data_IF_283078310614
#
_entry.id   IF_283078310614
#
_cell.length_a   1.000
_cell.length_b   1.000
_cell.length_c   1.000
_cell.angle_alpha   90.00
_cell.angle_beta   90.00
_cell.angle_gamma   90.00
#
_symmetry.space_group_name_H-M   'P 1'
#
loop_
_entity.id
_entity.type
_entity.pdbx_description
1 polymer ?
#
# COMPACT_ATOMS: atom_id res chain seq x y z
N UNK A 1 -12.12 -1.15 3.02
CA UNK A 1 -12.17 -1.42 4.06
C UNK A 1 -11.25 -1.18 4.87
N UNK A 2 -10.87 0.67 4.83
CA UNK A 2 -10.20 0.82 5.90
C UNK A 2 -10.30 0.23 7.91
N UNK A 3 -9.63 -0.93 7.97
CA UNK A 3 -9.32 -1.06 9.15
C UNK A 3 -8.60 -0.09 9.75
N UNK A 4 -9.55 0.62 10.95
CA UNK A 4 -9.33 1.73 11.59
C UNK A 4 -8.22 1.38 12.49
N UNK A 5 -6.95 2.24 13.30
CA UNK A 5 -5.95 1.88 13.54
C UNK A 5 -6.56 0.85 14.76
N UNK A 6 -5.28 -0.48 14.73
CA UNK A 6 -5.72 -1.39 15.74
C UNK A 6 -4.71 -0.74 16.77
N UNK A 7 -5.70 -1.25 18.21
CA UNK A 7 -4.70 -1.19 19.43
C UNK A 7 -3.61 -1.87 19.20
N UNK A 8 -2.77 -1.87 20.29
CA UNK A 8 -1.47 -2.60 20.23
C UNK A 8 -2.10 -3.80 20.74
N UNK A 9 -3.25 -3.66 21.97
CA UNK A 9 -3.09 -5.01 22.69
C UNK A 9 -4.24 -6.28 21.65
N UNK A 10 -4.77 -5.40 20.70
CA UNK A 10 -5.10 -6.32 19.86
C UNK A 10 -4.41 -7.06 18.64
N UNK A 11 -3.05 -6.13 18.52
CA UNK A 11 -2.25 -7.06 17.16
C UNK A 11 -1.68 -7.87 18.35
N UNK A 12 -1.10 -7.70 19.72
CA UNK A 12 -0.41 -8.72 20.38
C UNK A 12 -1.13 -9.89 20.60
N UNK A 13 -2.23 -9.95 20.33
CA UNK A 13 -3.48 -10.92 20.83
C UNK A 13 -3.66 -11.91 19.76
N UNK A 14 -3.61 -11.18 18.51
CA UNK A 14 -3.70 -11.74 17.27
C UNK A 14 -2.33 -12.30 17.26
N UNK A 15 -1.15 -12.26 17.35
CA UNK A 15 -0.07 -12.68 17.56
C UNK A 15 0.31 -13.90 17.98
N UNK A 16 -0.71 -13.61 19.21
CA UNK A 16 -0.26 -15.02 20.60
C UNK A 16 -1.34 -15.83 19.38
N UNK A 17 -2.41 -15.79 19.54
CA UNK A 17 -3.58 -16.87 19.19
C UNK A 17 -3.10 -17.43 17.55
N UNK A 18 -2.18 -16.76 16.75
CA UNK A 18 -1.40 -17.32 15.64
C UNK A 18 -3.02 -16.88 14.35
N UNK A 19 -3.81 -15.37 14.83
CA UNK A 19 -4.74 -15.35 13.92
C UNK A 19 -4.22 -14.71 12.21
N UNK A 20 -3.47 -15.32 11.67
CA UNK A 20 -2.93 -15.01 10.29
C UNK A 20 -3.38 -14.26 9.40
N UNK A 21 -4.60 -14.49 9.07
CA UNK A 21 -5.76 -13.76 8.37
C UNK A 21 -6.10 -12.13 8.90
N UNK A 22 -5.99 -11.94 9.81
CA UNK A 22 -6.09 -10.83 10.65
C UNK A 22 -4.31 -9.97 10.88
N UNK A 23 -3.92 -10.68 10.79
CA UNK A 23 -2.90 -9.95 10.83
C UNK A 23 -1.86 -9.60 9.78
N UNK A 24 -2.00 -10.43 8.70
CA UNK A 24 -2.14 -10.25 6.91
C UNK A 24 -2.83 -9.11 6.83
N UNK A 25 -4.21 -8.67 6.75
CA UNK A 25 -5.08 -7.96 6.42
C UNK A 25 -4.20 -6.39 7.65
N UNK A 26 -4.50 -6.51 8.80
CA UNK A 26 -3.27 -5.78 9.50
C UNK A 26 -1.88 -4.81 9.01
N UNK A 27 -1.06 -5.77 8.44
CA UNK A 27 0.69 -5.78 7.70
C UNK A 27 -0.15 -5.00 5.99
N UNK A 28 -1.21 -5.41 5.36
CA UNK A 28 -1.64 -4.65 4.29
C UNK A 28 -2.42 -3.35 4.51
N UNK A 29 -2.60 -3.30 5.86
CA UNK A 29 -3.34 -1.63 5.89
C UNK A 29 -2.29 -1.12 6.87
N UNK A 30 -0.56 -1.06 6.53
CA UNK A 30 0.27 -0.21 7.32
C UNK A 30 0.65 -0.31 8.62
N UNK A 31 0.27 -1.75 9.19
CA UNK A 31 0.70 -1.65 11.14
C UNK A 31 1.34 -2.33 10.76
N UNK A 32 2.57 -3.01 9.73
CA UNK A 32 3.81 -4.05 10.06
C UNK A 32 4.76 -3.35 11.32
N UNK A 33 5.01 -1.99 10.75
CA UNK A 33 6.17 -1.75 12.09
C UNK A 33 5.71 -2.22 13.06
N UNK A 34 4.03 -1.27 13.60
CA UNK A 34 3.48 -1.36 14.76
C UNK A 34 3.66 -2.87 15.32
N UNK A 35 2.98 -4.37 14.56
CA UNK A 35 3.07 -4.97 14.48
C UNK A 35 4.50 -6.00 15.19
N UNK A 36 5.40 -5.44 14.66
CA UNK A 36 7.07 -6.15 14.72
C UNK A 36 7.08 -5.51 16.30
N UNK A 37 7.20 -4.28 16.47
CA UNK A 37 7.49 -3.59 17.74
C UNK A 37 6.40 -4.45 18.86
N UNK A 38 5.32 -4.94 18.56
CA UNK A 38 4.08 -5.04 19.67
C UNK A 38 4.54 -6.96 19.42
N UNK A 39 5.51 -7.54 18.71
CA UNK A 39 5.38 -8.91 18.74
C UNK A 39 6.77 -9.49 18.90
N UNK A 40 7.82 -8.78 19.51
CA UNK A 40 9.45 -8.81 19.79
C UNK A 40 9.67 -10.16 20.77
N UNK A 41 8.65 -10.95 21.08
CA UNK A 41 8.69 -12.06 21.45
C UNK A 41 7.61 -13.04 21.36
N UNK A 42 6.96 -12.65 20.31
CA UNK A 42 5.87 -13.65 19.80
C UNK A 42 6.41 -14.19 18.52
N UNK A 43 5.66 -15.35 18.70
CA UNK A 43 5.88 -16.27 17.18
C UNK A 43 5.33 -15.29 15.94
N UNK A 44 5.68 -14.86 15.15
CA UNK A 44 5.06 -14.34 13.79
C UNK A 44 5.48 -15.53 12.53
N UNK A 45 4.95 -15.64 12.03
CA UNK A 45 5.10 -17.08 10.73
C UNK A 45 6.11 -15.97 9.68
N UNK A 46 6.84 -16.90 9.00
CA UNK A 46 7.79 -16.44 8.14
C UNK A 46 7.29 -15.96 7.11
N UNK A 47 5.92 -16.09 6.75
CA UNK A 47 4.97 -15.23 6.29
C UNK A 47 4.57 -14.00 5.80
N UNK A 48 4.49 -13.65 7.40
CA UNK A 48 3.92 -12.58 7.80
C UNK A 48 5.12 -11.62 8.19
N UNK A 49 6.31 -12.18 7.89
CA UNK A 49 7.43 -11.27 8.17
C UNK A 49 7.88 -11.00 6.91
N UNK A 50 8.11 -12.25 5.71
CA UNK A 50 8.22 -11.81 4.75
C UNK A 50 6.97 -10.31 4.20
N UNK A 51 5.70 -10.67 4.26
CA UNK A 51 4.87 -9.79 3.68
C UNK A 51 5.28 -8.23 4.31
N UNK A 52 5.79 -8.36 5.77
CA UNK A 52 6.30 -6.39 6.04
C UNK A 52 7.09 -6.04 5.18
N UNK A 53 8.40 -7.05 5.40
CA UNK A 53 9.18 -6.80 4.34
C UNK A 53 9.18 -6.12 2.96
N UNK A 54 8.41 -6.77 2.21
CA UNK A 54 8.00 -6.79 0.96
C UNK A 54 6.80 -5.20 0.72
N UNK A 55 6.16 -5.18 1.52
CA UNK A 55 5.70 -3.86 1.67
C UNK A 55 6.68 -2.89 1.86
N UNK A 56 7.31 -2.76 2.68
CA UNK A 56 8.50 -1.73 3.05
C UNK A 56 9.25 -1.62 1.78
N UNK A 57 9.82 -2.72 1.64
CA UNK A 57 10.83 -2.73 -0.03
C UNK A 57 9.88 -1.77 -1.51
N UNK A 58 8.36 -2.65 -1.19
CA UNK A 58 8.00 -1.55 -2.60
C UNK A 58 7.46 -0.48 -1.98
N UNK A 59 7.02 0.57 -1.07
CA UNK A 59 7.17 1.68 -0.76
C UNK A 59 8.57 1.89 -0.90
N UNK A 60 9.54 1.64 -0.55
CA UNK A 60 11.07 2.43 -0.78
C UNK A 60 11.22 2.53 -1.96
N UNK A 61 10.73 1.56 -3.14
CA UNK A 61 11.48 1.92 -4.39
C UNK A 61 10.26 3.17 -5.06
N UNK A 62 9.29 3.02 -4.42
CA UNK A 62 8.38 4.27 -5.02
C UNK A 62 8.81 5.73 -4.07
N UNK A 63 9.37 5.84 -3.36
CA UNK A 63 9.93 6.84 -2.58
C UNK A 63 11.45 7.49 -3.55
N UNK A 64 11.96 6.48 -3.88
CA UNK A 64 13.20 6.50 -4.61
C UNK A 64 12.91 7.37 -5.73
N UNK A 65 11.82 6.94 -6.63
CA UNK A 65 11.70 7.15 -7.94
C UNK A 65 11.85 5.72 -9.01
N UNK A 66 12.14 4.57 -8.01
CA UNK A 66 12.66 3.56 -9.14
C UNK A 66 11.49 3.17 -9.78
N UNK A 67 10.99 2.81 -10.87
CA UNK A 67 10.10 2.40 -11.46
C UNK A 67 10.50 0.93 -11.87
N UNK A 68 11.74 0.41 -12.41
CA UNK A 68 12.77 -0.53 -12.46
C UNK A 68 12.64 -1.75 -11.18
N UNK A 69 12.93 -1.17 -9.82
CA UNK A 69 13.14 -1.52 -8.91
C UNK A 69 11.51 -2.00 -7.99
N UNK A 70 10.62 -1.45 -8.64
CA UNK A 70 9.44 -1.76 -8.35
C UNK A 70 9.14 -2.85 -9.00
N UNK A 71 9.12 -2.95 -10.38
CA UNK A 71 8.93 -3.53 -11.25
C UNK A 71 9.45 -5.39 -11.00
N UNK A 72 10.70 -5.22 -10.69
CA UNK A 72 11.33 -6.76 -10.67
C UNK A 72 11.12 -7.15 -8.54
N UNK A 73 10.37 -6.07 -8.01
CA UNK A 73 10.24 -6.43 -6.63
C UNK A 73 8.65 -6.89 -6.96
N UNK A 74 7.93 -6.44 -7.76
CA UNK A 74 6.19 -6.75 -8.07
C UNK A 74 6.59 -8.19 -9.01
N UNK A 75 7.23 -8.27 -9.74
CA UNK A 75 7.86 -10.00 -10.78
C UNK A 75 8.51 -11.27 -9.77
N UNK A 76 8.77 -10.44 -8.71
CA UNK A 76 9.83 -11.97 -7.51
C UNK A 76 8.27 -11.82 -6.62
N UNK A 77 7.25 -11.06 -6.50
CA UNK A 77 6.00 -11.91 -5.88
C UNK A 77 5.40 -13.08 -6.63
N UNK A 78 5.67 -14.23 -5.82
CA UNK A 78 4.92 -15.29 -6.97
C UNK A 78 3.18 -15.37 -6.79
N UNK A 79 2.43 -15.58 -8.01
CA UNK A 79 0.99 -15.68 -8.21
C UNK A 79 0.88 -14.17 -8.15
N UNK A 80 -0.01 -13.94 -9.40
CA UNK A 80 -1.11 -12.95 -9.47
C UNK A 80 -1.76 -12.16 -8.61
N UNK A 81 -2.69 -13.11 -7.59
CA UNK A 81 -3.37 -13.02 -7.05
C UNK A 81 -2.87 -12.30 -5.68
N UNK A 82 -1.89 -12.95 -5.39
CA UNK A 82 -0.92 -11.98 -4.02
C UNK A 82 -0.57 -11.15 -4.41
N UNK A 83 0.42 -10.48 -5.47
CA UNK A 83 0.65 -9.80 -6.31
C UNK A 83 -0.43 -8.03 -5.77
N UNK A 84 -1.84 -8.35 -5.82
CA UNK A 84 -2.94 -7.25 -6.42
C UNK A 84 -2.62 -6.87 -4.83
N UNK A 85 -2.63 -7.83 -3.78
CA UNK A 85 -2.62 -7.26 -2.45
C UNK A 85 -1.52 -6.45 -2.26
N UNK A 86 -0.14 -6.82 -2.67
CA UNK A 86 0.90 -6.47 -2.13
C UNK A 86 1.15 -4.63 -2.92
N UNK A 87 0.54 -4.83 -4.14
CA UNK A 87 0.40 -3.29 -5.07
C UNK A 87 -0.57 -2.40 -4.04
N UNK A 88 -1.89 -2.74 -3.33
CA UNK A 88 -2.68 -2.07 -3.08
C UNK A 88 -2.76 -1.84 -1.23
N UNK A 89 -1.13 -2.58 -0.77
CA UNK A 89 -0.53 -2.17 0.43
C UNK A 89 -0.18 -0.70 0.95
N UNK A 90 -0.61 -0.71 1.90
CA UNK A 90 -0.40 1.11 2.66
C UNK A 90 0.75 0.84 3.02
N UNK A 91 1.84 2.17 3.54
CA UNK A 91 2.74 2.64 4.33
C UNK A 91 2.24 2.25 5.73
N UNK A 92 3.10 2.88 6.95
CA UNK A 92 3.11 3.83 7.97
C UNK A 92 1.99 4.54 8.12
N UNK A 93 1.48 5.31 7.32
CA UNK A 93 1.48 6.74 7.25
C UNK A 93 -0.21 6.60 6.62
N UNK A 94 -0.16 5.23 6.22
CA UNK A 94 -1.53 4.96 5.70
C UNK A 94 -1.67 5.18 4.30
N UNK A 95 -0.86 5.35 3.65
CA UNK A 95 -0.78 6.13 1.94
C UNK A 95 -0.01 4.89 0.95
N UNK A 96 -1.19 4.87 0.45
CA UNK A 96 -0.65 3.69 -1.16
C UNK A 96 0.30 4.25 -1.73
N UNK A 97 1.19 2.94 -2.73
CA UNK A 97 1.76 3.55 -4.06
C UNK A 97 1.25 4.05 -4.59
N UNK A 98 0.26 4.23 -5.31
CA UNK A 98 -0.32 4.98 -6.51
C UNK A 98 0.03 6.75 -5.74
N UNK A 99 -0.59 7.06 -4.40
CA UNK A 99 -0.86 8.23 -3.95
C UNK A 99 0.71 8.95 -3.30
N UNK A 100 1.48 7.58 -3.17
CA UNK A 100 3.07 8.38 -2.94
C UNK A 100 3.12 8.66 -3.98
N UNK A 101 3.85 8.17 -5.56
CA UNK A 101 3.82 8.27 -6.34
C UNK A 101 3.09 9.33 -7.08
N UNK A 102 2.15 9.77 -7.05
CA UNK A 102 1.51 10.92 -6.93
C UNK A 102 2.02 12.23 -6.50
N UNK A 103 2.27 11.95 -4.92
CA UNK A 103 2.69 12.97 -4.44
C UNK A 103 4.24 13.46 -4.25
N UNK A 104 5.42 12.58 -5.05
CA UNK A 104 6.71 12.21 -5.91
C UNK A 104 6.66 13.17 -7.19
N UNK A 105 5.35 12.88 -7.67
CA UNK A 105 5.19 13.31 -9.68
C UNK A 105 6.39 12.61 -9.99
N UNK A 106 6.35 11.42 -9.53
CA UNK A 106 6.48 10.33 -10.60
C UNK A 106 6.14 9.81 -11.56
N UNK A 107 5.84 10.54 -12.89
CA UNK A 107 4.95 10.08 -14.05
C UNK A 107 4.88 9.04 -14.49
N UNK A 108 6.07 7.95 -14.83
CA UNK A 108 6.83 7.24 -15.24
C UNK A 108 6.08 5.66 -14.26
N UNK A 109 6.26 5.85 -13.09
CA UNK A 109 5.24 4.75 -11.93
C UNK A 109 3.67 5.02 -12.14
N UNK A 110 3.18 6.14 -12.14
CA UNK A 110 2.24 6.63 -11.96
C UNK A 110 1.25 5.62 -13.16
N UNK A 111 1.61 5.78 -14.44
CA UNK A 111 1.21 5.57 -15.55
C UNK A 111 1.65 4.10 -15.52
N UNK A 112 2.50 3.50 -15.31
CA UNK A 112 2.87 2.26 -15.16
C UNK A 112 1.77 1.66 -14.31
N UNK A 113 1.41 1.95 -12.84
CA UNK A 113 0.45 1.37 -11.92
C UNK A 113 -1.06 1.59 -12.42
N UNK A 114 -1.33 2.54 -13.01
CA UNK A 114 -2.41 2.67 -13.24
C UNK A 114 -2.99 1.72 -14.57
N UNK A 115 -1.94 1.61 -15.53
CA UNK A 115 -2.31 0.58 -16.77
C UNK A 115 -2.03 -0.61 -15.94
N UNK A 116 -1.27 -1.01 -15.13
CA UNK A 116 -1.43 -2.71 -14.60
C UNK A 116 -2.50 -3.20 -13.79
N UNK A 117 -2.79 -1.93 -13.16
CA UNK A 117 -3.84 -1.96 -11.68
C UNK A 117 -4.64 -0.62 -11.56
N UNK A 118 -5.07 -0.77 -12.27
CA UNK A 118 -6.48 0.28 -12.87
C UNK A 118 -7.18 0.70 -11.38
N UNK A 119 -7.31 -0.80 -10.65
CA UNK A 119 -8.45 -0.38 -9.24
C UNK A 119 -7.70 0.05 -8.29
N UNK A 120 -6.60 0.58 -7.99
CA UNK A 120 -5.21 1.74 -7.96
C UNK A 120 -5.96 3.11 -6.98
N UNK A 121 -6.80 3.37 -8.86
CA UNK A 121 -7.35 4.53 -8.54
C UNK A 121 -8.88 5.19 -7.56
N UNK A 122 -8.88 3.76 -7.25
CA UNK A 122 -9.99 3.85 -6.22
C UNK A 122 -9.84 3.12 -4.88
N UNK A 123 -8.55 3.20 -5.05
CA UNK A 123 -7.69 3.12 -3.14
C UNK A 123 -8.27 4.21 -2.44
N UNK A 124 -9.00 3.95 -0.99
CA UNK A 124 -8.93 4.65 -0.45
C UNK A 124 -7.80 4.75 0.99
N UNK A 125 -7.46 5.51 1.05
CA UNK A 125 -6.13 5.81 2.22
C UNK A 125 -5.75 7.15 2.83
N UNK A 126 -5.34 7.73 3.57
CA UNK A 126 -4.66 8.77 4.58
C UNK A 126 -4.84 10.39 3.86
N UNK A 127 -4.07 9.90 2.24
CA UNK A 127 -4.06 11.20 1.03
C UNK A 127 -5.04 11.61 0.81
N UNK A 128 -6.08 10.43 0.17
CA UNK A 128 -7.53 10.64 0.02
C UNK A 128 -8.68 11.49 0.72
N UNK A 129 -8.33 10.86 2.13
CA UNK A 129 -9.37 11.37 3.41
C UNK A 129 -8.57 13.01 3.92
N UNK A 130 -7.15 13.18 3.42
CA UNK A 130 -6.99 14.40 3.70
C UNK A 130 -7.22 15.51 2.30
N UNK A 131 -7.38 14.68 1.26
CA UNK A 131 -7.76 15.58 0.10
C UNK A 131 -9.44 16.14 0.41
N UNK A 132 -10.17 14.99 1.28
CA UNK A 132 -11.00 15.62 1.44
C UNK A 132 -11.56 16.78 2.16
N UNK A 133 -10.94 16.88 3.59
CA UNK A 133 -10.63 17.81 4.71
C UNK A 133 -9.81 18.93 3.79
N UNK A 134 -8.97 18.95 2.77
CA UNK A 134 -8.90 20.66 1.89
C UNK A 134 -9.57 20.46 1.10
N UNK A 135 -11.05 21.36 1.06
CA UNK A 135 -11.51 22.09 -0.63
C UNK A 135 -10.29 22.39 -1.13
N UNK A 136 -9.34 22.03 -1.47
CA UNK A 136 -8.17 22.24 -2.58
C UNK A 136 -8.01 21.84 -3.59
N UNK A 137 -8.48 22.09 -4.47
CA UNK A 137 -9.52 21.56 -6.20
C UNK A 137 -8.12 21.04 -7.50
N UNK A 138 -6.73 21.25 -6.83
CA UNK A 138 -5.76 20.94 -7.71
C UNK A 138 -5.05 19.37 -7.76
N UNK A 139 -5.29 18.53 -6.72
CA UNK A 139 -4.67 17.45 -6.81
C UNK A 139 -5.31 16.48 -6.93
N UNK A 140 -6.74 16.22 -7.08
CA UNK A 140 -7.87 15.69 -7.85
C UNK A 140 -7.80 15.79 -8.65
N UNK A 141 -8.01 17.24 -9.72
CA UNK A 141 -8.31 17.37 -11.03
C UNK A 141 -6.91 16.66 -11.61
N UNK A 142 -5.73 16.44 -10.71
CA UNK A 142 -4.47 15.68 -11.50
C UNK A 142 -4.51 14.30 -11.83
N UNK A 143 -4.98 14.07 -10.32
CA UNK A 143 -4.89 12.14 -10.81
C UNK A 143 -6.65 12.20 -11.33
N UNK A 144 -7.62 12.48 -11.42
CA UNK A 144 -9.22 12.94 -12.20
C UNK A 144 -8.59 13.32 -13.72
N UNK A 145 -7.78 14.11 -14.26
CA UNK A 145 -7.22 14.15 -15.92
C UNK A 145 -6.16 13.08 -15.97
N UNK A 146 -5.46 12.61 -15.02
CA UNK A 146 -4.83 11.54 -15.84
C UNK A 146 -5.73 10.60 -15.94
N UNK A 147 -6.95 9.69 -15.13
CA UNK A 147 -7.73 9.16 -15.18
C UNK A 147 -8.70 9.46 -16.15
N UNK A 148 -8.66 10.10 -16.67
CA UNK A 148 -10.17 10.75 -17.74
C UNK A 148 -9.33 10.65 -18.88
N UNK A 149 -8.35 10.87 -19.19
CA UNK A 149 -6.72 10.78 -20.71
C UNK A 149 -7.22 9.62 -20.80
N UNK A 150 -6.62 8.18 -20.00
CA UNK A 150 -6.94 7.06 -19.84
C UNK A 150 -8.43 6.33 -20.80
N UNK A 151 -9.70 7.19 -19.99
CA UNK A 151 -10.63 6.72 -20.81
C UNK A 151 -11.58 7.18 -21.89
N UNK A 152 -10.55 7.99 -22.57
CA UNK A 152 -11.03 8.22 -23.84
C UNK A 152 -10.17 7.64 -24.87
N UNK A 153 -9.14 6.25 -24.53
CA UNK A 153 -8.63 5.53 -25.98
C UNK A 153 -8.81 4.44 -25.80
N UNK A 154 -10.23 3.99 -25.60
CA UNK A 154 -11.15 2.80 -25.85
C UNK A 154 -12.26 2.99 -26.49
#
# INVERSE_FOLDING_TARGET
>A
MLLGIVSSAQLRQWARRGSETKLERAILAGQGHRLLAEAEALPLSRYLINLITKCKSLHSAVEKGSLLELQVLLALIDCDYNRHKYVACLDEAGVGLLHKAVFYNFMDIIDWLVNNYPQLVHQKDSYTECLKVTDNIDLTLTIWKLVLFTSAYV
#
